data_IF_759059351560
#
_entry.id   IF_759059351560
#
_cell.length_a   1.000
_cell.length_b   1.000
_cell.length_c   1.000
_cell.angle_alpha   90.00
_cell.angle_beta   90.00
_cell.angle_gamma   90.00
#
_symmetry.space_group_name_H-M   'P 1'
#
loop_
_entity.id
_entity.type
_entity.pdbx_description
1 polymer ?
#
# COMPACT_ATOMS: atom_id res chain seq x y z
N UNK A 1 -2.20 -0.61 -13.44
CA UNK A 1 -2.08 0.00 -11.95
C UNK A 1 -3.70 -0.71 -11.31
N UNK A 2 -3.38 -0.86 -10.23
CA UNK A 2 -4.55 -1.84 -10.07
C UNK A 2 -5.06 -1.75 -8.75
N UNK A 3 -5.97 -1.17 -7.72
CA UNK A 3 -5.92 -1.15 -6.43
C UNK A 3 -6.40 -2.19 -5.42
N UNK A 4 -6.06 -2.41 -4.76
CA UNK A 4 -5.61 -3.44 -3.73
C UNK A 4 -7.04 -3.47 -2.58
N UNK A 5 -7.43 -5.07 -2.78
CA UNK A 5 -8.53 -5.27 -2.32
C UNK A 5 -8.65 -5.99 -0.53
N UNK A 6 -8.94 -6.26 0.41
CA UNK A 6 -8.80 -6.42 1.63
C UNK A 6 -7.36 -7.90 2.05
N UNK A 7 -8.03 -9.04 0.75
CA UNK A 7 -6.88 -9.97 0.48
C UNK A 7 -5.31 -9.88 0.26
N UNK A 8 -5.40 -8.50 -0.66
CA UNK A 8 -4.41 -8.39 -1.29
C UNK A 8 -3.70 -7.33 -0.57
N UNK A 9 -4.14 -6.16 -0.02
CA UNK A 9 -3.42 -5.90 1.29
C UNK A 9 -2.88 -6.74 2.09
N UNK A 10 -3.31 -7.54 2.98
CA UNK A 10 -2.47 -8.52 3.88
C UNK A 10 -1.37 -9.01 2.70
N UNK A 11 -1.82 -9.54 1.72
CA UNK A 11 -0.56 -10.23 0.58
C UNK A 11 0.38 -9.18 0.75
N UNK A 12 0.17 -8.01 0.72
CA UNK A 12 1.12 -7.02 0.20
C UNK A 12 1.81 -6.46 1.46
N UNK A 13 1.17 -6.84 2.79
CA UNK A 13 1.97 -6.51 4.31
C UNK A 13 3.11 -7.15 4.32
N UNK A 14 2.79 -8.78 4.17
CA UNK A 14 3.91 -9.85 4.21
C UNK A 14 5.24 -9.42 3.14
N UNK A 15 4.77 -9.20 2.09
CA UNK A 15 5.87 -8.91 0.97
C UNK A 15 6.57 -7.74 1.61
N UNK A 16 6.23 -6.78 1.94
CA UNK A 16 6.91 -5.64 2.43
C UNK A 16 7.79 -5.89 3.39
N UNK A 17 7.12 -6.87 4.57
CA UNK A 17 8.14 -6.78 5.66
C UNK A 17 9.29 -7.68 5.66
N UNK A 18 9.42 -8.37 4.46
CA UNK A 18 10.39 -8.89 4.09
C UNK A 18 11.32 -8.00 3.32
N UNK A 19 11.16 -6.76 3.20
CA UNK A 19 12.10 -5.84 2.65
C UNK A 19 12.47 -4.94 3.72
N UNK A 20 12.21 -4.69 4.88
CA UNK A 20 12.66 -4.15 5.83
C UNK A 20 13.91 -3.94 5.92
N UNK A 21 14.35 -2.28 6.01
CA UNK A 21 13.93 -1.20 6.09
C UNK A 21 13.61 -0.71 5.70
N UNK A 22 13.79 -0.45 3.91
CA UNK A 22 13.39 -0.14 2.93
C UNK A 22 12.24 0.26 2.65
N UNK A 23 11.25 -0.76 2.71
CA UNK A 23 9.97 -0.34 2.82
C UNK A 23 8.91 -0.11 3.80
N UNK A 24 9.70 0.43 5.13
CA UNK A 24 9.28 0.88 5.89
C UNK A 24 7.57 1.54 6.15
N UNK A 25 7.80 2.84 5.69
CA UNK A 25 6.80 3.78 5.78
C UNK A 25 5.30 2.98 4.76
N UNK A 26 5.65 2.39 4.12
CA UNK A 26 4.69 2.20 3.04
C UNK A 26 4.11 0.33 4.33
N UNK A 27 5.23 0.10 4.31
CA UNK A 27 4.58 -1.33 5.26
C UNK A 27 3.95 -0.75 6.72
N UNK A 28 4.45 0.33 7.48
CA UNK A 28 3.56 1.13 8.49
C UNK A 28 2.38 1.25 8.13
N UNK A 29 1.59 1.75 7.09
CA UNK A 29 0.71 1.88 6.39
C UNK A 29 -0.07 1.23 6.25
N UNK A 30 0.15 0.19 5.49
CA UNK A 30 -0.21 -1.63 5.64
C UNK A 30 -1.16 -1.56 6.45
N UNK A 31 -0.11 -2.15 7.62
CA UNK A 31 -0.24 -2.83 9.01
C UNK A 31 -1.20 -1.95 9.67
N UNK A 32 -1.54 -0.76 9.36
CA UNK A 32 -2.82 0.12 9.96
C UNK A 32 -4.25 -0.11 9.40
N UNK A 33 -4.09 0.15 7.75
CA UNK A 33 -5.46 -0.45 7.14
C UNK A 33 -5.64 -2.04 7.22
N UNK A 34 -4.87 -3.25 7.69
CA UNK A 34 -5.31 -4.34 7.97
C UNK A 34 -6.01 -4.45 9.12
N UNK A 35 -5.36 -3.67 10.28
CA UNK A 35 -6.06 -3.68 11.52
C UNK A 35 -7.33 -3.03 11.67
N UNK A 36 -7.92 -2.42 10.76
CA UNK A 36 -9.30 -1.92 10.42
C UNK A 36 -9.49 -0.77 10.74
N UNK A 37 -7.89 0.33 10.69
CA UNK A 37 -8.74 1.32 10.88
C UNK A 37 -8.86 2.36 9.74
N UNK A 38 -10.00 3.36 9.92
CA UNK A 38 -10.78 4.16 9.20
C UNK A 38 -9.49 4.67 8.19
N UNK A 39 -9.77 4.66 6.87
CA UNK A 39 -8.55 5.71 6.33
C UNK A 39 -9.43 6.00 4.69
N UNK A 40 -9.21 7.37 4.46
CA UNK A 40 -9.73 7.61 2.65
C UNK A 40 -8.65 7.38 1.71
N UNK A 41 -7.97 6.57 1.85
CA UNK A 41 -6.54 6.26 1.22
C UNK A 41 -6.42 5.37 0.69
N UNK A 42 -6.40 4.75 -0.98
CA UNK A 42 -6.27 3.78 -1.81
C UNK A 42 -5.06 3.13 -1.49
N UNK A 43 -4.59 2.05 -1.96
CA UNK A 43 -3.38 1.77 -1.76
C UNK A 43 -3.69 1.23 -3.68
N UNK A 44 -2.90 1.34 -4.20
CA UNK A 44 -2.55 1.14 -5.75
C UNK A 44 -1.39 0.11 -6.40
N UNK A 45 -0.92 -0.37 -6.89
CA UNK A 45 0.06 -1.01 -7.38
C UNK A 45 0.20 -0.70 -8.50
N UNK A 46 1.21 -0.82 -9.16
CA UNK A 46 1.98 -0.43 -10.89
C UNK A 46 1.10 -1.77 -11.60
N UNK A 47 1.66 -3.26 -11.08
CA UNK A 47 1.83 -4.60 -11.50
C UNK A 47 1.21 -5.51 -10.08
N UNK A 48 0.63 -6.61 -10.46
CA UNK A 48 0.56 -7.83 -9.35
C UNK A 48 0.82 -9.25 -9.82
N UNK A 49 1.46 -9.95 -8.90
CA UNK A 49 1.86 -9.63 -7.69
C UNK A 49 3.65 -9.29 -7.77
N UNK A 50 3.71 -9.11 -8.55
CA UNK A 50 5.19 -8.38 -8.61
C UNK A 50 4.67 -6.72 -8.96
N UNK A 51 4.71 -5.98 -7.97
CA UNK A 51 4.09 -4.59 -7.63
C UNK A 51 4.97 -4.17 -7.38
N UNK A 52 5.05 -2.79 -7.68
CA UNK A 52 4.75 -0.90 -6.78
C UNK A 52 3.90 -0.53 -5.89
N UNK A 53 4.42 -0.44 -4.93
CA UNK A 53 3.53 0.48 -4.28
C UNK A 53 2.99 2.19 -4.64
N UNK A 54 1.90 2.57 -4.53
CA UNK A 54 1.48 3.88 -4.88
C UNK A 54 0.26 3.86 -3.31
N UNK A 55 0.17 5.13 -2.84
CA UNK A 55 -0.78 5.42 -1.87
C UNK A 55 -1.46 6.90 -2.27
N UNK A 56 -2.57 6.91 -2.71
CA UNK A 56 -3.53 7.64 -3.18
C UNK A 56 -4.52 8.06 -1.99
N UNK A 57 -4.42 9.58 -2.03
CA UNK A 57 -6.14 9.65 -1.07
C UNK A 57 -7.22 10.48 -2.01
N UNK A 58 -8.27 9.43 -2.16
CA UNK A 58 -9.39 10.08 -2.57
C UNK A 58 -10.04 11.59 -2.52
N UNK A 59 -9.58 12.19 -1.54
CA UNK A 59 -10.17 13.13 -0.90
C UNK A 59 -9.84 14.44 -1.16
N UNK A 60 -8.27 13.95 -1.55
CA UNK A 60 -7.56 15.48 -2.48
C UNK A 60 -7.62 15.44 -3.78
N UNK A 61 -7.80 15.52 -5.00
CA UNK A 61 -6.98 15.68 -6.28
C UNK A 61 -5.67 15.28 -6.44
N UNK A 62 -5.48 13.99 -6.41
CA UNK A 62 -4.28 13.10 -6.69
C UNK A 62 -2.69 13.73 -6.01
N UNK A 63 -2.46 12.94 -5.06
CA UNK A 63 -1.28 13.18 -3.97
C UNK A 63 -0.36 11.96 -4.26
N UNK A 64 0.00 11.92 -5.38
CA UNK A 64 0.71 10.37 -5.31
C UNK A 64 1.91 10.02 -4.79
N UNK A 65 2.09 9.45 -3.92
CA UNK A 65 3.51 8.80 -2.92
C UNK A 65 3.99 7.75 -4.02
N UNK A 66 4.90 7.93 -4.95
CA UNK A 66 5.91 6.98 -5.72
C UNK A 66 6.74 6.35 -4.53
N UNK A 67 6.59 4.90 -3.90
CA UNK A 67 8.18 4.18 -3.40
C UNK A 67 7.96 3.29 -4.04
N UNK A 68 9.07 2.90 -4.03
CA UNK A 68 9.80 1.71 -5.19
C UNK A 68 10.13 1.04 -3.80
N UNK A 69 9.93 0.00 -2.87
CA UNK A 69 10.39 -0.99 -2.42
C UNK A 69 11.88 -2.14 -3.12
#
# INVERSE_FOLDING_TARGET
MKTLKRFELQVAEEVLKKHLPKSFKVYGFLYYINRGKPTTLEVVVDEWPDFKVIIADLTSKIGTLWITH
#
